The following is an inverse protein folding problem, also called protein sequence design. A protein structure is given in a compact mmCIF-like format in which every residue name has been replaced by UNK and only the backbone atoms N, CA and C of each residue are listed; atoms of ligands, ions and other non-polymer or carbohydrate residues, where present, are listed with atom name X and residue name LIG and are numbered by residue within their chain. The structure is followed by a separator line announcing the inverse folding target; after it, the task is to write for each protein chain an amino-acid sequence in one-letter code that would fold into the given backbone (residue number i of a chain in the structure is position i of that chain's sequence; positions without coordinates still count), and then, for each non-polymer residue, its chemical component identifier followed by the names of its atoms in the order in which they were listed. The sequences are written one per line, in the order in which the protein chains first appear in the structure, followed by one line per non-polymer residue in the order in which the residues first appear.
data_IF_233555536636
#
_entry.id   IF_233555536636
#
_cell.length_a   1.000
_cell.length_b   1.000
_cell.length_c   1.000
_cell.angle_alpha   90.00
_cell.angle_beta   90.00
_cell.angle_gamma   90.00
#
_symmetry.space_group_name_H-M   'P 1'
#
loop_
_entity.id
_entity.type
_entity.pdbx_description
1 polymer ?
#
# COMPACT_ATOMS: atom_id res chain seq x y z
N UNK A 1 -4.07 22.08 45.08
CA UNK A 1 -2.68 21.34 45.76
C UNK A 1 -1.88 21.08 44.94
N UNK A 2 -1.01 21.35 44.67
CA UNK A 2 0.38 21.03 44.14
C UNK A 2 1.57 19.74 44.46
N UNK A 3 1.50 18.87 43.80
CA UNK A 3 2.61 18.01 43.65
C UNK A 3 3.22 17.56 42.25
N UNK A 4 4.25 18.57 42.74
CA UNK A 4 5.57 17.94 41.54
C UNK A 4 6.27 16.60 42.11
N UNK A 5 6.43 16.06 41.28
CA UNK A 5 7.75 14.50 40.80
C UNK A 5 8.64 15.17 40.30
N UNK A 6 9.75 15.67 40.37
CA UNK A 6 10.63 15.19 39.70
C UNK A 6 11.69 14.27 40.13
N UNK A 7 12.02 13.55 39.12
CA UNK A 7 13.41 12.23 39.34
C UNK A 7 13.75 11.99 38.10
N UNK A 8 14.98 12.39 37.25
CA UNK A 8 16.21 11.96 37.58
C UNK A 8 16.43 11.02 36.84
N UNK A 9 17.74 11.36 35.83
CA UNK A 9 18.14 11.17 34.66
C UNK A 9 18.97 10.43 34.88
N UNK A 10 19.46 9.15 34.24
CA UNK A 10 20.50 8.38 34.06
C UNK A 10 21.18 8.08 32.71
N UNK A 11 21.90 8.66 32.29
CA UNK A 11 22.59 8.41 31.30
C UNK A 11 23.43 7.28 31.57
N UNK A 12 23.53 6.03 30.23
CA UNK A 12 24.46 5.30 30.08
C UNK A 12 25.15 4.86 28.68
N UNK A 13 26.22 6.01 28.75
CA UNK A 13 26.80 5.40 27.66
C UNK A 13 27.69 4.16 27.29
N UNK A 14 26.87 3.51 26.62
CA UNK A 14 27.64 2.22 26.07
C UNK A 14 28.62 2.15 24.38
N UNK A 15 29.82 2.20 25.06
CA UNK A 15 30.89 2.26 23.89
C UNK A 15 31.20 1.18 23.27
N UNK A 16 30.70 0.64 22.12
CA UNK A 16 31.19 -0.74 21.46
C UNK A 16 32.21 -0.15 20.69
N UNK A 17 33.32 -1.01 20.43
CA UNK A 17 34.55 -0.34 20.15
C UNK A 17 34.64 -1.96 18.86
N UNK A 18 34.67 -1.39 17.55
CA UNK A 18 34.51 -2.33 16.32
C UNK A 18 36.30 -2.79 16.37
N UNK A 19 36.49 -4.05 16.67
CA UNK A 19 37.49 -4.57 16.35
C UNK A 19 37.57 -5.29 14.72
N UNK A 20 38.17 -4.21 14.10
CA UNK A 20 38.95 -5.08 12.60
C UNK A 20 39.64 -6.16 13.15
N UNK A 21 39.83 -7.01 12.63
CA UNK A 21 40.97 -7.81 12.55
C UNK A 21 41.29 -8.29 11.31
N UNK A 22 42.40 -7.61 10.51
CA UNK A 22 43.20 -7.65 8.98
C UNK A 22 43.85 -8.98 9.34
N UNK A 23 43.26 -9.63 7.63
CA UNK A 23 44.69 -10.24 7.26
C UNK A 23 44.43 -10.01 6.19
N UNK A 24 46.50 -9.77 5.61
CA UNK A 24 46.67 -9.54 4.18
C UNK A 24 46.86 -11.15 3.95
N UNK A 25 46.72 -10.80 2.52
CA UNK A 25 47.20 -11.75 1.38
C UNK A 25 47.36 -11.10 0.27
N UNK A 26 48.77 -10.68 -0.57
CA UNK A 26 48.87 -9.80 -1.73
C UNK A 26 48.42 -10.91 -3.00
N UNK A 27 48.24 -9.76 -3.56
CA UNK A 27 48.48 -10.11 -5.17
C UNK A 27 47.30 -9.90 -6.19
N UNK A 28 48.04 -8.95 -6.92
CA UNK A 28 47.51 -8.17 -7.99
C UNK A 28 47.16 -8.62 -9.15
N UNK A 29 46.25 -7.07 -9.93
CA UNK A 29 46.23 -6.65 -10.86
C UNK A 29 44.78 -6.55 -11.62
N UNK A 30 44.28 -5.46 -11.83
CA UNK A 30 43.81 -5.22 -13.02
C UNK A 30 42.03 -5.19 -13.82
N UNK A 31 41.55 -4.84 -13.60
CA UNK A 31 40.56 -3.78 -14.87
C UNK A 31 39.30 -3.99 -14.39
N UNK A 32 38.96 -2.82 -13.61
CA UNK A 32 37.51 -2.37 -14.00
C UNK A 32 36.46 -2.83 -14.51
N UNK A 33 35.12 -3.19 -13.64
CA UNK A 33 34.05 -2.24 -14.39
C UNK A 33 33.27 -2.21 -12.77
N UNK A 34 32.56 -1.04 -12.19
CA UNK A 34 31.48 -0.54 -11.85
C UNK A 34 30.24 -1.07 -12.00
N UNK A 35 29.89 -2.00 -11.18
CA UNK A 35 28.23 -1.94 -11.40
C UNK A 35 27.82 -2.25 -10.04
N UNK A 36 27.18 -0.80 -9.56
CA UNK A 36 26.26 -0.69 -8.57
C UNK A 36 24.91 -1.54 -8.27
N UNK A 37 25.61 -2.55 -7.17
CA UNK A 37 24.15 -3.28 -6.99
C UNK A 37 23.55 -2.02 -6.32
N UNK A 38 22.38 -2.05 -7.09
CA UNK A 38 21.04 -1.51 -6.82
C UNK A 38 20.76 -2.30 -6.33
N UNK A 39 20.41 -2.42 -4.57
CA UNK A 39 19.52 -3.78 -4.00
C UNK A 39 18.16 -2.75 -4.41
N UNK A 40 17.42 -2.94 -5.12
CA UNK A 40 15.83 -2.79 -5.18
C UNK A 40 15.61 -4.27 -3.75
N UNK A 41 15.21 -3.05 -2.26
CA UNK A 41 14.54 -3.63 -1.70
C UNK A 41 12.85 -3.97 -2.01
N UNK A 42 13.24 -4.98 -3.42
CA UNK A 42 11.69 -5.52 -3.53
C UNK A 42 10.88 -5.87 -2.29
N UNK A 43 10.11 -4.98 -1.71
CA UNK A 43 8.81 -5.49 -1.08
C UNK A 43 8.58 -6.36 -1.20
N UNK A 44 9.10 -7.89 -0.93
CA UNK A 44 8.51 -9.06 -1.24
C UNK A 44 6.94 -9.38 -0.98
N UNK A 45 5.88 -9.10 -1.96
CA UNK A 45 4.86 -9.03 -1.37
C UNK A 45 3.88 -10.75 -1.91
N UNK A 46 4.09 -11.41 -0.76
CA UNK A 46 3.77 -12.50 -1.20
C UNK A 46 2.78 -13.21 -2.16
N UNK A 47 2.83 -13.34 -3.24
CA UNK A 47 1.73 -13.95 -3.82
C UNK A 47 1.28 -13.20 -5.29
N UNK A 48 1.51 -11.88 -5.41
CA UNK A 48 1.18 -10.84 -6.81
C UNK A 48 2.10 -9.98 -7.31
N UNK A 49 2.90 -10.07 -8.05
CA UNK A 49 3.41 -9.12 -8.81
C UNK A 49 2.80 -7.95 -8.76
N UNK A 50 3.04 -6.81 -8.24
CA UNK A 50 2.64 -5.41 -8.36
C UNK A 50 2.45 -5.04 -9.64
N UNK A 51 3.26 -5.18 -10.24
CA UNK A 51 2.97 -5.24 -12.39
C UNK A 51 1.80 -5.92 -12.74
N UNK A 52 1.22 -6.71 -12.31
CA UNK A 52 -0.01 -7.55 -12.66
C UNK A 52 -1.09 -6.39 -12.51
N UNK A 53 -1.16 -5.95 -11.51
CA UNK A 53 -2.53 -5.41 -10.82
C UNK A 53 -2.58 -3.85 -11.05
N UNK A 54 -1.15 -3.19 -11.76
CA UNK A 54 -0.87 -1.83 -11.56
C UNK A 54 -2.08 -1.63 -12.66
N UNK A 55 -2.43 -0.22 -12.84
CA UNK A 55 -3.45 -0.03 -13.80
C UNK A 55 -4.76 0.94 -13.46
N UNK A 56 -5.64 1.54 -13.89
CA UNK A 56 -6.43 2.40 -13.57
C UNK A 56 -7.83 1.06 -13.72
N UNK A 57 -8.85 1.25 -12.40
CA UNK A 57 -9.92 0.49 -12.20
C UNK A 57 -10.82 1.98 -12.33
N UNK A 58 -12.32 1.66 -12.34
CA UNK A 58 -13.37 2.20 -12.45
C UNK A 58 -14.81 1.43 -12.24
N UNK A 59 -15.65 2.19 -11.32
CA UNK A 59 -17.04 1.38 -11.51
C UNK A 59 -17.88 2.18 -10.56
N UNK A 60 -19.24 1.67 -10.41
CA UNK A 60 -20.00 2.21 -8.89
C UNK A 60 -20.32 1.39 -8.00
N UNK A 61 -19.76 1.90 -6.99
CA UNK A 61 -20.05 0.45 -5.98
C UNK A 61 -21.32 1.80 -4.94
N UNK A 62 -21.94 0.30 -4.30
CA UNK A 62 -23.09 0.86 -4.15
C UNK A 62 -22.83 1.92 -2.78
N UNK A 63 -24.04 2.87 -2.33
CA UNK A 63 -23.63 3.74 -1.44
C UNK A 63 -25.18 3.53 -0.67
N UNK A 64 -25.13 3.84 0.73
CA UNK A 64 -26.58 3.75 1.80
C UNK A 64 -27.15 4.95 1.32
N UNK A 65 -27.06 6.44 1.16
CA UNK A 65 -27.38 7.68 1.12
C UNK A 65 -27.17 8.82 0.12
N UNK A 66 -26.87 7.50 -0.95
CA UNK A 66 -27.29 7.85 -2.24
C UNK A 66 -27.25 7.15 -3.48
N UNK A 67 -27.31 7.18 -4.94
CA UNK A 67 -27.60 6.13 -5.93
C UNK A 67 -26.40 5.08 -5.83
N UNK A 68 -24.91 5.75 -5.81
CA UNK A 68 -24.09 5.24 -5.79
C UNK A 68 -22.38 6.51 -5.57
N UNK A 69 -21.70 5.60 -5.53
CA UNK A 69 -20.46 6.17 -5.65
C UNK A 69 -19.62 5.43 -7.17
N UNK A 70 -19.20 6.73 -8.06
CA UNK A 70 -18.44 6.44 -9.24
C UNK A 70 -17.14 6.40 -8.53
N UNK A 71 -16.65 5.29 -8.46
CA UNK A 71 -14.88 5.16 -8.13
C UNK A 71 -14.26 5.08 -9.02
N UNK A 72 -12.94 5.27 -8.91
CA UNK A 72 -11.96 5.25 -9.70
C UNK A 72 -10.57 4.79 -8.96
N UNK A 73 -10.19 3.89 -9.09
CA UNK A 73 -8.89 3.71 -8.32
C UNK A 73 -7.92 3.24 -9.04
N UNK A 74 -6.77 3.74 -9.28
CA UNK A 74 -5.31 3.81 -10.10
C UNK A 74 -4.37 3.15 -9.25
N UNK A 75 -4.16 1.99 -9.49
CA UNK A 75 -2.62 1.13 -8.88
C UNK A 75 -1.61 1.50 -9.78
N UNK A 76 -0.49 1.79 -9.44
CA UNK A 76 0.90 1.85 -9.71
C UNK A 76 1.83 0.76 -9.45
N UNK A 77 2.75 0.70 -10.19
CA UNK A 77 4.43 -0.53 -10.02
C UNK A 77 4.70 0.02 -9.38
N UNK A 78 4.61 1.30 -8.62
CA UNK A 78 5.84 1.38 -7.44
C UNK A 78 5.19 1.19 -6.05
N UNK A 79 3.73 0.57 -5.87
CA UNK A 79 2.91 0.48 -4.88
C UNK A 79 2.36 2.06 -4.62
N UNK A 80 2.22 2.71 -4.98
CA UNK A 80 1.24 4.32 -5.17
C UNK A 80 0.03 3.84 -5.84
N UNK A 81 -0.94 4.79 -5.11
CA UNK A 81 -2.21 4.65 -5.41
C UNK A 81 -2.92 6.30 -5.52
N UNK A 82 -3.84 6.27 -6.38
CA UNK A 82 -4.57 7.71 -6.61
C UNK A 82 -5.94 6.87 -6.63
N UNK A 83 -6.87 7.56 -5.80
CA UNK A 83 -8.61 7.29 -5.80
C UNK A 83 -9.17 8.64 -6.13
N UNK A 84 -10.40 8.50 -6.78
CA UNK A 84 -11.35 9.64 -6.75
C UNK A 84 -12.99 9.09 -6.26
N UNK A 85 -13.49 9.64 -5.70
CA UNK A 85 -15.03 9.35 -5.51
C UNK A 85 -15.82 10.68 -5.56
N UNK A 86 -16.92 10.13 -6.77
CA UNK A 86 -18.13 10.85 -6.78
C UNK A 86 -19.21 10.08 -6.47
N UNK A 87 -19.57 10.63 -5.49
CA UNK A 87 -21.27 10.83 -4.61
C UNK A 87 -22.42 11.13 -5.50
N UNK A 88 -23.21 10.17 -6.12
CA UNK A 88 -24.01 11.01 -6.99
C UNK A 88 -24.93 11.29 -6.26
N UNK A 89 -25.70 12.29 -7.13
CA UNK A 89 -26.44 13.36 -6.64
C UNK A 89 -25.95 14.34 -4.95
N UNK A 90 -25.34 14.38 -4.75
CA UNK A 90 -24.71 15.15 -3.86
C UNK A 90 -23.86 16.52 -4.33
N UNK A 91 -23.87 17.56 -3.88
CA UNK A 91 -23.44 18.72 -4.34
C UNK A 91 -21.75 18.77 -3.71
N UNK A 92 -21.49 18.14 -2.46
CA UNK A 92 -19.76 17.94 -2.45
C UNK A 92 -19.64 16.97 -2.23
N UNK A 93 -20.26 15.92 -3.04
CA UNK A 93 -19.81 14.74 -3.05
C UNK A 93 -18.25 14.40 -4.01
N UNK A 94 -17.91 14.70 -3.73
CA UNK A 94 -15.80 14.78 -4.44
C UNK A 94 -15.66 14.24 -3.41
N UNK A 95 -14.23 13.34 -3.53
CA UNK A 95 -13.22 12.86 -2.78
C UNK A 95 -12.25 12.15 -3.47
N UNK A 96 -10.89 12.67 -2.83
CA UNK A 96 -9.82 12.51 -3.76
C UNK A 96 -9.00 11.79 -2.54
N UNK A 97 -7.74 10.86 -2.85
CA UNK A 97 -6.84 10.47 -1.77
C UNK A 97 -5.78 9.62 -2.77
N UNK A 98 -4.53 10.15 -2.23
CA UNK A 98 -3.23 8.67 -2.72
C UNK A 98 -2.37 8.63 -1.41
N UNK A 99 -2.07 7.40 -1.68
CA UNK A 99 -0.55 7.21 -0.79
C UNK A 99 -0.06 6.11 -1.40
N UNK A 100 0.13 5.47 -0.63
CA UNK A 100 1.20 3.72 -0.46
C UNK A 100 -0.54 2.78 -0.18
N UNK A 101 -0.50 1.59 -1.25
CA UNK A 101 -1.06 0.33 -1.10
C UNK A 101 -0.18 -0.68 -0.62
N UNK A 102 -0.55 -1.66 0.45
CA UNK A 102 -0.21 -2.64 0.62
C UNK A 102 -0.77 -4.28 -0.26
N UNK A 103 -0.21 -5.22 -0.34
CA UNK A 103 -0.36 -6.14 -0.42
C UNK A 103 -0.48 -7.32 0.62
N UNK A 104 -1.65 -7.78 0.93
CA UNK A 104 -1.50 -9.16 1.98
C UNK A 104 -0.92 -10.02 1.71
N UNK A 105 -0.73 -11.24 2.00
CA UNK A 105 -0.09 -12.48 1.77
C UNK A 105 -1.54 -13.30 1.43
N UNK A 106 -2.92 -12.82 1.68
CA UNK A 106 -4.35 -13.01 1.01
C UNK A 106 -4.75 -12.42 -0.42
N UNK A 107 -3.46 -11.53 -0.65
CA UNK A 107 -3.77 -10.87 -1.95
C UNK A 107 -4.98 -10.13 -1.90
N UNK A 108 -4.73 -9.56 -1.14
CA UNK A 108 -5.90 -8.20 -0.22
C UNK A 108 -4.99 -7.21 -0.87
N UNK A 109 -5.50 -6.64 -1.39
CA UNK A 109 -4.79 -4.71 -1.53
C UNK A 109 -5.42 -3.94 -0.68
N UNK A 110 -4.83 -3.22 -0.19
CA UNK A 110 -5.34 -2.17 1.34
C UNK A 110 -5.16 -0.84 1.16
N UNK A 111 -5.67 0.31 1.26
CA UNK A 111 -5.66 1.55 0.47
C UNK A 111 -5.87 1.80 1.68
N UNK A 112 -5.35 3.08 2.39
CA UNK A 112 -5.68 4.35 3.67
C UNK A 112 -5.93 5.47 3.28
N UNK A 113 -6.82 5.47 3.13
CA UNK A 113 -6.81 7.22 2.60
C UNK A 113 -6.74 8.29 4.20
N UNK A 114 -5.19 9.26 3.84
CA UNK A 114 -4.59 9.75 5.01
C UNK A 114 -5.47 10.80 5.48
N UNK A 115 -6.55 11.70 4.83
CA UNK A 115 -7.32 12.55 5.29
C UNK A 115 -8.35 11.96 6.45
N UNK A 116 -9.18 11.02 6.33
CA UNK A 116 -10.19 10.36 7.11
C UNK A 116 -9.45 9.14 8.08
N UNK A 117 -8.29 8.59 7.62
CA UNK A 117 -7.61 7.19 8.19
C UNK A 117 -8.79 5.98 7.73
N UNK A 118 -9.93 6.01 6.81
CA UNK A 118 -10.72 5.17 6.31
C UNK A 118 -9.65 3.86 5.51
N UNK A 119 -10.02 3.09 6.01
CA UNK A 119 -9.64 1.83 5.22
C UNK A 119 -10.38 1.00 4.11
N UNK A 120 -9.91 0.85 2.84
CA UNK A 120 -10.51 0.22 1.97
C UNK A 120 -9.78 -0.90 1.09
N UNK A 121 -10.72 -2.24 1.28
CA UNK A 121 -9.57 -3.42 0.75
C UNK A 121 -10.23 -3.82 -0.56
N UNK A 122 -9.59 -4.28 -1.86
CA UNK A 122 -9.67 -4.80 -2.79
C UNK A 122 -8.76 -6.49 -2.93
N UNK A 123 -9.49 -6.94 -4.00
CA UNK A 123 -8.89 -8.81 -4.20
C UNK A 123 -9.03 -8.55 -5.61
N UNK A 124 -8.14 -9.28 -6.19
CA UNK A 124 -7.77 -9.45 -7.40
C UNK A 124 -9.05 -11.02 -8.13
N UNK A 125 -10.20 -10.35 -8.66
CA UNK A 125 -11.26 -10.73 -9.22
C UNK A 125 -10.94 -11.36 -10.52
N UNK A 126 -9.96 -10.81 -11.96
CA UNK A 126 -9.85 -11.54 -12.57
C UNK A 126 -8.43 -10.20 -13.13
N UNK A 127 -7.98 -10.87 -14.58
CA UNK A 127 -7.52 -10.40 -15.18
C UNK A 127 -7.28 -8.53 -15.43
N UNK A 128 -8.54 -8.40 -15.24
CA UNK A 128 -9.10 -7.21 -15.77
C UNK A 128 -10.43 -6.41 -14.56
N UNK A 129 -10.24 -7.04 -13.17
CA UNK A 129 -11.17 -6.58 -12.61
C UNK A 129 -10.80 -6.59 -11.03
N UNK A 130 -11.24 -6.16 -9.97
CA UNK A 130 -11.30 -6.34 -8.73
C UNK A 130 -12.71 -6.05 -7.84
N UNK A 131 -12.07 -6.84 -7.24
CA UNK A 131 -13.97 -6.58 -6.13
C UNK A 131 -12.99 -6.14 -4.69
N UNK A 132 -14.20 -5.21 -4.65
CA UNK A 132 -13.95 -4.12 -3.05
C UNK A 132 -14.03 -5.79 -1.76
N UNK A 133 -13.99 -5.60 -0.20
CA UNK A 133 -13.91 -6.89 0.00
C UNK A 133 -13.49 -6.58 1.59
N UNK A 134 -13.68 -7.34 2.46
CA UNK A 134 -13.42 -7.18 3.92
C UNK A 134 -12.09 -7.35 4.01
N UNK A 135 -11.28 -7.03 5.44
CA UNK A 135 -10.27 -7.26 5.98
C UNK A 135 -9.07 -8.61 5.53
N UNK A 136 -10.33 -9.46 5.75
CA UNK A 136 -9.85 -10.90 5.39
C UNK A 136 -9.94 -11.43 3.70
N UNK A 137 -10.41 -10.31 2.91
CA UNK A 137 -10.71 -10.87 2.00
C UNK A 137 -11.77 -11.77 1.39
N UNK A 138 -12.45 -11.82 2.24
CA UNK A 138 -14.20 -12.08 1.74
C UNK A 138 -14.85 -10.93 1.06
N UNK A 139 -15.57 -11.86 0.37
CA UNK A 139 -16.38 -11.07 -1.24
C UNK A 139 -17.62 -10.62 -0.41
N UNK A 140 -18.25 -9.86 -0.77
CA UNK A 140 -19.41 -9.52 -0.39
C UNK A 140 -20.67 -10.98 -1.19
N UNK A 141 -21.60 -11.66 -0.39
CA UNK A 141 -22.22 -12.65 -1.30
C UNK A 141 -24.01 -12.23 -2.30
N UNK A 142 -24.20 -13.68 -2.65
CA UNK A 142 -25.34 -13.25 -3.12
C UNK A 142 -25.11 -12.25 -4.78
N UNK A 143 -26.29 -11.59 -4.98
CA UNK A 143 -26.75 -10.27 -6.24
C UNK A 143 -25.92 -9.11 -5.92
N UNK A 144 -25.84 -8.73 -5.05
CA UNK A 144 -25.23 -7.60 -4.52
C UNK A 144 -23.44 -7.99 -4.58
N UNK A 145 -22.92 -8.96 -5.04
CA UNK A 145 -21.69 -8.77 -4.92
C UNK A 145 -21.16 -8.08 -6.53
N UNK A 146 -21.61 -7.96 -7.66
CA UNK A 146 -21.74 -7.43 -9.12
C UNK A 146 -21.50 -6.07 -8.81
N UNK A 147 -22.00 -5.38 -8.10
CA UNK A 147 -21.84 -4.01 -7.08
C UNK A 147 -20.33 -3.79 -6.70
N UNK A 148 -19.84 -4.75 -6.53
CA UNK A 148 -18.40 -4.23 -5.48
C UNK A 148 -17.66 -4.36 -6.71
N UNK A 149 -17.62 -4.55 -8.01
CA UNK A 149 -16.41 -4.46 -8.73
C UNK A 149 -16.39 -3.39 -9.38
N UNK A 150 -14.71 -2.93 -9.64
CA UNK A 150 -13.73 -1.70 -10.34
C UNK A 150 -13.35 -2.89 -11.44
N UNK A 151 -13.49 -2.24 -13.11
CA UNK A 151 -13.44 -2.89 -14.23
C UNK A 151 -12.07 -2.28 -14.58
N UNK A 152 -10.92 -2.48 -15.30
CA UNK A 152 -9.68 -2.08 -15.32
C UNK A 152 -9.98 -0.80 -16.79
N UNK A 153 -9.82 0.06 -17.16
CA UNK A 153 -9.69 1.20 -17.74
C UNK A 153 -9.02 0.74 -19.03
N UNK A 154 -9.53 0.80 -20.69
CA UNK A 154 -8.27 0.57 -21.42
C UNK A 154 -8.28 1.63 -21.76
#
# INVERSE_FOLDING_TARGET
MKKTIILAVAVIAAMFVVSCNGNKTTGQKADADSLSCVESDSLQTDGIAIESIAGTYEGTLPAADCPGIKTVLTLNSDSTYQYAADYIDRKDGHDEASGIFKVSANHVIEIIRPSSGEVSYYKVKDDNSLIMTDSLGNEPEGEIAKHYVLTKKN
#
